data_IF_328144164154
#
_entry.id   IF_328144164154
#
_cell.length_a   1.000
_cell.length_b   1.000
_cell.length_c   1.000
_cell.angle_alpha   90.00
_cell.angle_beta   90.00
_cell.angle_gamma   90.00
#
_symmetry.space_group_name_H-M   'P 1'
#
loop_
_entity.id
_entity.type
_entity.pdbx_description
1 polymer ?
#
# COMPACT_ATOMS: atom_id res chain seq x y z
N UNK A 1 50.32 -16.28 -30.68
CA UNK A 1 51.28 -16.01 -29.49
C UNK A 1 50.48 -15.87 -28.07
N UNK A 2 50.31 -17.13 -27.40
CA UNK A 2 48.69 -17.43 -26.32
C UNK A 2 50.03 -17.29 -25.00
N UNK A 3 48.85 -16.17 -24.37
CA UNK A 3 49.43 -15.65 -23.28
C UNK A 3 48.27 -16.30 -22.01
N UNK A 4 47.68 -17.15 -21.15
CA UNK A 4 47.10 -17.90 -20.18
C UNK A 4 47.29 -16.72 -19.26
N UNK A 5 46.32 -16.08 -18.55
CA UNK A 5 46.71 -15.89 -17.38
C UNK A 5 45.08 -16.22 -16.41
N UNK A 6 45.89 -17.41 -15.82
CA UNK A 6 44.76 -17.98 -14.79
C UNK A 6 45.09 -17.63 -13.22
N UNK A 7 43.86 -16.99 -12.84
CA UNK A 7 43.65 -16.35 -11.35
C UNK A 7 43.23 -17.35 -10.27
N UNK A 8 44.07 -18.48 -9.88
CA UNK A 8 43.36 -19.06 -8.55
C UNK A 8 43.25 -18.22 -7.11
N UNK A 9 41.89 -18.40 -7.04
CA UNK A 9 41.45 -17.42 -5.43
C UNK A 9 41.30 -18.25 -4.37
N UNK A 10 42.43 -19.00 -3.72
CA UNK A 10 41.78 -20.00 -2.99
C UNK A 10 40.74 -18.93 -1.82
N UNK A 11 39.46 -19.48 -1.61
CA UNK A 11 38.98 -19.17 -0.70
C UNK A 11 39.24 -20.09 0.52
N UNK A 12 39.64 -20.00 1.62
CA UNK A 12 39.84 -20.18 2.96
C UNK A 12 38.96 -20.54 3.76
N UNK A 13 37.91 -21.35 3.91
CA UNK A 13 36.87 -21.37 5.20
C UNK A 13 37.25 -21.62 6.81
N UNK A 14 37.48 -20.39 7.20
CA UNK A 14 37.82 -20.53 8.51
C UNK A 14 36.40 -20.83 9.57
N UNK A 15 36.49 -21.98 10.26
CA UNK A 15 35.38 -22.34 10.79
C UNK A 15 35.23 -21.70 12.73
N UNK A 16 34.20 -21.09 13.17
CA UNK A 16 33.99 -20.44 14.10
C UNK A 16 33.71 -21.51 14.86
N UNK A 17 34.73 -21.65 16.42
CA UNK A 17 34.76 -22.18 17.64
C UNK A 17 35.30 -22.00 18.43
N UNK A 18 34.81 -21.09 19.67
CA UNK A 18 35.15 -21.36 21.02
C UNK A 18 34.75 -20.28 21.81
N UNK A 19 33.34 -20.80 22.36
CA UNK A 19 33.43 -19.85 24.09
C UNK A 19 33.75 -18.28 24.60
N UNK A 20 32.74 -18.25 25.16
CA UNK A 20 33.13 -17.18 26.51
C UNK A 20 31.88 -17.73 27.08
N UNK A 21 32.27 -18.68 28.34
CA UNK A 21 31.55 -18.23 29.55
C UNK A 21 31.74 -17.37 30.45
N UNK A 22 31.22 -16.12 30.74
CA UNK A 22 30.84 -15.55 31.72
C UNK A 22 30.09 -16.19 32.85
N UNK A 23 30.84 -16.21 34.14
CA UNK A 23 30.58 -16.46 35.06
C UNK A 23 29.79 -15.68 36.05
N UNK A 24 27.95 -15.70 36.58
CA UNK A 24 27.60 -15.55 37.07
C UNK A 24 27.47 -15.92 39.07
N UNK A 25 28.67 -14.57 39.22
CA UNK A 25 28.93 -14.84 40.55
C UNK A 25 27.34 -15.08 41.34
N UNK A 26 26.94 -15.78 41.96
CA UNK A 26 26.27 -15.93 43.08
C UNK A 26 26.69 -15.06 44.45
N UNK A 27 26.27 -13.91 45.17
CA UNK A 27 26.26 -13.81 46.29
C UNK A 27 24.90 -14.29 47.29
N UNK A 28 25.48 -15.09 47.99
CA UNK A 28 24.44 -15.27 48.86
C UNK A 28 24.71 -14.45 50.14
N UNK A 29 23.35 -13.72 50.27
CA UNK A 29 23.29 -13.22 51.76
C UNK A 29 22.72 -14.08 52.17
N UNK A 30 23.39 -14.09 53.55
CA UNK A 30 22.96 -14.71 54.72
C UNK A 30 21.73 -13.77 55.60
N UNK A 31 20.81 -14.17 55.95
CA UNK A 31 19.72 -13.25 56.89
C UNK A 31 19.60 -14.07 57.99
N UNK A 32 19.69 -13.38 58.92
CA UNK A 32 20.15 -14.14 60.62
C UNK A 32 18.57 -13.56 60.38
N UNK A 33 18.32 -15.10 61.21
CA UNK A 33 17.34 -14.95 61.95
C UNK A 33 17.18 -15.15 63.32
N UNK A 34 16.76 -14.12 63.98
CA UNK A 34 16.85 -13.68 65.86
C UNK A 34 15.42 -13.92 65.78
N UNK A 35 14.42 -14.53 66.70
CA UNK A 35 13.56 -14.71 67.52
C UNK A 35 11.69 -14.70 67.16
N UNK A 36 11.53 -15.65 67.45
CA UNK A 36 10.25 -15.99 66.87
C UNK A 36 9.21 -15.06 68.22
N UNK A 37 8.26 -14.17 67.53
CA UNK A 37 6.97 -13.78 68.53
C UNK A 37 5.61 -14.53 68.12
N UNK A 38 5.33 -15.11 69.17
CA UNK A 38 3.92 -16.18 68.47
C UNK A 38 2.95 -14.61 69.14
N UNK A 39 2.29 -14.26 68.00
CA UNK A 39 0.81 -13.60 67.90
C UNK A 39 -0.19 -14.43 68.55
N UNK A 40 -0.98 -14.70 69.21
CA UNK A 40 -2.58 -15.40 69.22
C UNK A 40 -3.08 -14.42 68.47
N UNK A 41 -3.27 -14.53 66.94
CA UNK A 41 -4.88 -13.99 66.93
C UNK A 41 -6.00 -14.88 67.12
N UNK A 42 -6.48 -14.39 68.24
CA UNK A 42 -7.90 -14.48 68.42
C UNK A 42 -9.10 -14.26 67.00
N UNK A 43 -9.85 -15.84 66.85
CA UNK A 43 -10.80 -15.56 65.58
C UNK A 43 -11.85 -14.97 66.08
N UNK A 44 -12.69 -13.88 66.37
CA UNK A 44 -13.80 -13.46 66.78
C UNK A 44 -13.87 -12.67 65.58
N UNK A 45 -15.95 -13.16 64.92
CA UNK A 45 -16.26 -12.81 64.01
C UNK A 45 -16.42 -12.01 63.02
N UNK A 46 -15.33 -12.01 61.96
CA UNK A 46 -15.62 -11.80 60.72
C UNK A 46 -15.99 -12.40 59.25
N UNK A 47 -16.90 -12.86 59.44
CA UNK A 47 -17.65 -13.40 58.55
C UNK A 47 -18.83 -12.72 57.74
N UNK A 48 -19.16 -11.66 57.78
CA UNK A 48 -19.53 -10.92 56.53
C UNK A 48 -18.49 -9.93 55.51
N UNK A 49 -17.42 -10.10 56.39
CA UNK A 49 -16.67 -8.53 55.15
C UNK A 49 -15.93 -9.67 53.77
N UNK A 50 -15.44 -11.03 54.47
CA UNK A 50 -14.93 -11.51 53.25
C UNK A 50 -15.91 -11.60 51.91
N UNK A 51 -17.30 -12.27 51.98
CA UNK A 51 -18.22 -12.19 51.26
C UNK A 51 -18.36 -10.95 50.11
N UNK A 52 -17.89 -9.67 50.78
CA UNK A 52 -18.20 -8.70 50.29
C UNK A 52 -17.16 -8.37 49.27
N UNK A 53 -15.97 -8.83 49.55
CA UNK A 53 -14.64 -8.44 48.86
C UNK A 53 -14.55 -9.54 47.62
N UNK A 54 -14.87 -11.01 48.31
CA UNK A 54 -14.86 -11.36 47.22
C UNK A 54 -16.17 -11.24 45.64
N UNK A 55 -17.23 -10.86 46.21
CA UNK A 55 -18.22 -9.93 45.37
C UNK A 55 -17.78 -8.89 44.49
N UNK A 56 -16.73 -7.79 45.42
CA UNK A 56 -16.48 -7.07 44.92
C UNK A 56 -15.06 -7.29 43.97
N UNK A 57 -14.39 -8.46 43.72
CA UNK A 57 -13.31 -8.71 43.20
C UNK A 57 -14.08 -9.70 41.42
N UNK A 58 -15.54 -10.15 41.88
CA UNK A 58 -16.00 -11.03 40.95
C UNK A 58 -16.73 -9.50 39.95
N UNK A 59 -16.96 -8.43 40.57
CA UNK A 59 -17.46 -7.66 39.97
C UNK A 59 -16.29 -7.07 38.94
N UNK A 60 -14.88 -6.89 39.66
CA UNK A 60 -13.55 -6.10 38.72
C UNK A 60 -13.52 -7.42 37.58
N UNK A 61 -14.07 -8.47 38.09
CA UNK A 61 -13.43 -9.19 36.61
C UNK A 61 -14.62 -9.51 35.47
N UNK A 62 -15.77 -8.72 36.00
CA UNK A 62 -16.28 -8.31 34.75
C UNK A 62 -15.66 -7.77 33.84
N UNK A 63 -15.10 -8.47 32.88
CA UNK A 63 -14.48 -8.09 31.79
C UNK A 63 -15.25 -7.10 31.10
N UNK A 64 -14.20 -6.18 30.74
CA UNK A 64 -14.82 -4.83 29.67
C UNK A 64 -14.53 -5.83 28.51
N UNK A 65 -15.50 -6.47 27.84
CA UNK A 65 -15.61 -6.72 26.01
C UNK A 65 -15.72 -5.37 25.92
N UNK A 66 -14.95 -4.69 25.58
CA UNK A 66 -14.41 -3.41 24.85
C UNK A 66 -14.43 -4.32 23.57
N UNK A 67 -16.16 -3.90 22.89
CA UNK A 67 -16.50 -4.29 21.89
C UNK A 67 -15.47 -3.79 20.70
N UNK A 68 -15.02 -5.07 20.27
CA UNK A 68 -13.96 -4.76 18.99
C UNK A 68 -14.59 -3.59 18.35
N UNK A 69 -13.88 -2.14 18.25
CA UNK A 69 -13.96 -1.29 17.39
C UNK A 69 -14.03 -1.94 15.88
N UNK A 70 -14.75 -1.34 14.78
CA UNK A 70 -14.78 -1.51 13.64
C UNK A 70 -13.53 -1.42 13.22
N UNK A 71 -13.21 -2.53 12.46
CA UNK A 71 -11.49 -2.12 11.82
C UNK A 71 -11.76 -1.13 10.47
N UNK A 72 -13.41 -1.36 9.73
CA UNK A 72 -13.91 -0.98 8.74
C UNK A 72 -14.52 0.05 8.65
N UNK A 73 -14.68 0.97 9.55
CA UNK A 73 -15.85 2.23 9.62
C UNK A 73 -16.18 2.64 8.82
N UNK A 74 -15.85 2.59 7.54
CA UNK A 74 -16.23 3.57 6.16
C UNK A 74 -16.98 2.12 5.31
N UNK A 75 -16.40 0.97 5.55
CA UNK A 75 -17.57 0.08 4.63
C UNK A 75 -18.52 -0.27 5.50
N UNK A 76 -19.78 -0.72 4.94
CA UNK A 76 -21.22 -0.75 5.30
C UNK A 76 -20.70 -2.87 5.55
N UNK A 77 -22.47 -3.12 6.47
CA UNK A 77 -21.81 -4.47 6.95
C UNK A 77 -22.23 -5.08 5.67
N UNK A 78 -21.94 -6.37 4.86
CA UNK A 78 -22.45 -6.73 3.97
C UNK A 78 -20.86 -7.69 3.63
N UNK A 79 -21.16 -8.42 2.41
CA UNK A 79 -20.60 -9.60 1.78
C UNK A 79 -19.02 -9.19 1.13
N UNK A 80 -18.66 -8.05 0.99
CA UNK A 80 -17.19 -7.34 0.91
C UNK A 80 -16.70 -7.19 1.70
N UNK A 81 -16.74 -6.26 2.64
CA UNK A 81 -16.40 -6.47 4.31
C UNK A 81 -16.35 -7.79 5.36
N UNK A 82 -17.03 -8.68 5.02
CA UNK A 82 -17.29 -10.02 5.62
C UNK A 82 -16.30 -10.71 5.42
N UNK A 83 -15.90 -10.41 3.98
CA UNK A 83 -15.06 -11.16 3.14
C UNK A 83 -13.73 -10.90 3.32
N UNK A 84 -13.32 -9.86 3.46
CA UNK A 84 -11.96 -8.90 3.88
C UNK A 84 -11.75 -9.39 5.28
N UNK A 85 -12.53 -9.40 6.36
CA UNK A 85 -12.31 -9.59 7.86
C UNK A 85 -11.83 -10.71 7.87
N UNK A 86 -13.25 -11.59 7.29
CA UNK A 86 -12.38 -13.22 7.77
C UNK A 86 -11.62 -13.68 7.00
N UNK A 87 -10.65 -12.80 5.89
CA UNK A 87 -9.81 -13.86 5.37
C UNK A 87 -8.34 -13.00 6.19
N UNK A 88 -8.48 -12.27 6.90
CA UNK A 88 -7.56 -11.75 7.56
C UNK A 88 -7.19 -12.12 8.53
N UNK A 89 -8.30 -12.47 9.25
CA UNK A 89 -8.61 -13.42 10.75
C UNK A 89 -8.06 -15.02 10.15
N UNK A 90 -8.66 -15.49 8.95
CA UNK A 90 -8.11 -16.62 8.72
C UNK A 90 -6.46 -16.96 8.29
N UNK A 91 -6.05 -15.88 7.91
CA UNK A 91 -4.37 -16.14 7.37
C UNK A 91 -3.74 -15.62 8.56
N UNK A 92 -4.26 -15.10 9.72
CA UNK A 92 -3.78 -14.73 10.54
C UNK A 92 -3.42 -15.45 12.02
N UNK A 93 -5.08 -16.63 11.58
CA UNK A 93 -4.49 -17.28 13.14
C UNK A 93 -3.80 -18.63 13.22
N UNK A 94 -2.64 -18.06 14.21
CA UNK A 94 -1.27 -19.35 14.47
C UNK A 94 -2.03 -20.98 14.25
N UNK A 95 -3.00 -20.60 15.06
CA UNK A 95 -3.66 -22.69 14.63
C UNK A 95 -4.28 -23.00 13.71
N UNK A 96 -4.90 -21.97 12.66
CA UNK A 96 -5.59 -22.53 11.96
C UNK A 96 -4.70 -23.15 10.47
N UNK A 97 -5.04 -24.07 10.02
CA UNK A 97 -4.22 -24.75 8.95
C UNK A 97 -4.11 -23.77 7.26
N UNK A 98 -4.99 -22.93 7.56
CA UNK A 98 -4.45 -21.87 6.22
C UNK A 98 -3.65 -20.44 6.98
N UNK A 99 -2.85 -20.43 8.18
CA UNK A 99 -2.07 -19.56 9.32
C UNK A 99 -0.97 -19.15 7.68
N UNK A 100 -0.42 -18.08 7.19
CA UNK A 100 0.65 -17.38 6.84
C UNK A 100 1.28 -16.09 7.81
N UNK A 101 2.49 -16.77 7.40
CA UNK A 101 3.44 -16.35 8.56
C UNK A 101 3.72 -14.76 7.64
N UNK A 102 3.95 -13.55 8.75
CA UNK A 102 3.63 -12.21 8.37
C UNK A 102 4.78 -11.92 7.57
N UNK A 103 6.01 -12.21 6.75
CA UNK A 103 6.83 -12.06 5.87
C UNK A 103 6.52 -12.96 4.98
N UNK A 104 4.96 -13.36 4.70
CA UNK A 104 4.48 -14.09 3.43
C UNK A 104 3.23 -13.29 3.09
N UNK A 105 2.58 -12.60 3.76
CA UNK A 105 1.77 -11.62 3.84
C UNK A 105 1.65 -10.17 3.01
N UNK A 106 1.25 -10.75 1.59
CA UNK A 106 2.03 -9.65 0.79
C UNK A 106 0.88 -8.99 0.29
N UNK A 107 0.10 -7.90 0.26
CA UNK A 107 -1.39 -7.24 -0.13
C UNK A 107 -0.44 -5.88 -1.56
N UNK A 108 -1.50 -6.07 -2.49
CA UNK A 108 -1.05 -5.47 -3.81
C UNK A 108 -2.47 -4.75 -4.02
N UNK A 109 -2.49 -2.89 -4.52
CA UNK A 109 -3.32 -2.38 -4.88
C UNK A 109 -2.99 -1.59 -6.31
N UNK A 110 -3.73 -1.48 -6.82
CA UNK A 110 -3.67 -0.42 -8.09
C UNK A 110 -4.14 0.74 -7.09
N UNK A 111 -3.71 2.33 -7.82
CA UNK A 111 -3.46 3.17 -7.55
C UNK A 111 -5.08 3.76 -8.14
N UNK A 112 -4.99 4.03 -8.93
CA UNK A 112 -5.64 5.16 -10.26
C UNK A 112 -6.94 4.19 -9.72
N UNK A 113 -8.10 5.02 -9.54
CA UNK A 113 -9.46 3.89 -8.98
C UNK A 113 -9.84 3.17 -8.30
N UNK A 114 -8.40 3.03 -7.66
CA UNK A 114 -8.23 1.69 -6.23
C UNK A 114 -8.10 2.33 -5.02
N UNK A 115 -7.23 3.18 -4.77
CA UNK A 115 -6.75 3.92 -3.75
C UNK A 115 -7.04 5.14 -4.33
N UNK A 116 -6.75 6.04 -4.92
CA UNK A 116 -7.77 7.01 -4.89
C UNK A 116 -8.48 7.40 -6.02
N UNK A 117 -9.56 8.65 -6.48
CA UNK A 117 -10.38 9.15 -7.77
C UNK A 117 -9.34 9.21 -9.22
N UNK A 118 -9.43 8.65 -10.20
CA UNK A 118 -8.80 8.72 -11.71
C UNK A 118 -9.85 9.87 -12.47
N UNK A 119 -10.75 9.69 -12.34
CA UNK A 119 -11.73 10.49 -13.00
C UNK A 119 -11.74 12.12 -12.98
N UNK A 120 -11.89 13.15 -14.37
CA UNK A 120 -11.90 12.39 -15.75
C UNK A 120 -10.87 12.37 -16.17
N UNK A 121 -10.09 12.28 -15.53
CA UNK A 121 -7.99 12.40 -15.99
C UNK A 121 -7.33 11.76 -14.73
N UNK A 122 -6.02 11.27 -15.40
CA UNK A 122 -5.74 10.32 -14.53
C UNK A 122 -4.87 11.73 -13.59
N UNK A 123 -4.59 11.77 -12.53
CA UNK A 123 -3.91 12.46 -11.71
C UNK A 123 -2.43 12.95 -12.56
N UNK A 124 -1.81 11.90 -12.74
CA UNK A 124 -0.31 12.08 -13.26
C UNK A 124 -0.44 12.85 -14.60
N UNK A 125 -1.62 12.87 -15.38
CA UNK A 125 -1.87 13.16 -16.40
C UNK A 125 -2.25 14.87 -16.31
N UNK A 126 -2.76 15.22 -15.59
CA UNK A 126 -3.09 16.16 -14.71
C UNK A 126 -2.00 17.43 -14.52
N UNK A 127 -1.37 16.79 -13.34
CA UNK A 127 0.29 17.25 -13.29
C UNK A 127 1.37 17.31 -14.25
N UNK A 128 0.86 16.69 -15.31
CA UNK A 128 1.75 16.93 -16.45
C UNK A 128 1.22 18.06 -18.08
N UNK A 129 0.01 17.95 -17.36
CA UNK A 129 -0.85 19.32 -18.30
C UNK A 129 -0.47 20.55 -17.66
N UNK A 130 -0.64 20.54 -16.10
CA UNK A 130 -0.15 21.72 -15.93
C UNK A 130 1.56 22.01 -15.73
N UNK A 131 1.96 21.05 -15.79
CA UNK A 131 4.04 21.36 -15.97
C UNK A 131 4.09 21.85 -17.26
N UNK A 132 3.30 21.39 -18.24
CA UNK A 132 3.31 21.92 -19.56
C UNK A 132 2.86 22.73 -19.95
N UNK A 133 1.59 23.71 -19.69
CA UNK A 133 1.24 24.59 -19.15
C UNK A 133 2.57 25.69 -18.58
N UNK A 134 3.08 25.48 -17.75
CA UNK A 134 3.88 26.39 -16.85
C UNK A 134 5.37 26.56 -17.74
N UNK A 135 5.63 25.25 -18.44
CA UNK A 135 7.00 25.01 -19.64
C UNK A 135 6.18 26.12 -20.98
N UNK A 136 5.51 25.76 -21.41
CA UNK A 136 5.15 26.52 -22.52
C UNK A 136 4.74 28.52 -22.26
N UNK A 137 4.50 28.81 -21.07
CA UNK A 137 4.59 30.16 -20.59
C UNK A 137 5.89 30.65 -20.90
N UNK A 138 7.41 29.51 -21.03
CA UNK A 138 8.64 30.31 -21.17
C UNK A 138 8.69 29.49 -22.28
N UNK A 139 7.92 29.31 -22.52
CA UNK A 139 8.84 28.52 -24.39
C UNK A 139 7.83 28.59 -25.42
N UNK A 140 7.56 29.21 -26.08
CA UNK A 140 6.26 29.59 -26.92
C UNK A 140 5.99 28.38 -28.22
N UNK A 141 7.00 27.16 -28.08
CA UNK A 141 7.02 27.03 -29.05
C UNK A 141 5.89 25.11 -28.57
N UNK A 142 6.22 25.16 -27.30
CA UNK A 142 5.48 24.43 -26.86
C UNK A 142 4.42 24.35 -26.48
N UNK A 143 3.78 25.82 -26.91
CA UNK A 143 2.11 26.53 -26.67
C UNK A 143 1.54 25.99 -27.55
N UNK A 144 2.11 25.52 -28.95
CA UNK A 144 1.14 25.19 -30.04
C UNK A 144 2.21 23.27 -30.04
N UNK A 145 2.52 22.68 -29.67
CA UNK A 145 2.90 21.35 -29.53
C UNK A 145 1.37 20.38 -29.67
N UNK A 146 1.41 19.80 -30.69
CA UNK A 146 -0.07 18.73 -31.08
C UNK A 146 0.09 17.95 -30.14
N UNK A 147 0.92 17.39 -29.21
CA UNK A 147 0.83 16.12 -28.14
C UNK A 147 0.18 16.77 -27.13
N UNK A 148 0.35 18.28 -26.64
CA UNK A 148 0.15 18.95 -25.36
C UNK A 148 -1.97 18.91 -25.52
N UNK A 149 -1.78 19.56 -26.91
CA UNK A 149 -3.84 19.26 -27.02
C UNK A 149 -4.39 18.13 -27.23
N UNK A 150 -3.71 17.02 -27.57
CA UNK A 150 -4.14 15.95 -27.75
C UNK A 150 -4.03 15.26 -26.61
N UNK A 151 -3.21 15.07 -25.36
CA UNK A 151 -3.22 14.67 -24.52
C UNK A 151 -4.53 15.19 -23.79
N UNK A 152 -4.89 16.22 -23.79
CA UNK A 152 -5.78 17.43 -22.68
C UNK A 152 -6.92 16.64 -23.26
N UNK A 153 -7.42 16.12 -24.39
CA UNK A 153 -8.71 15.55 -25.09
C UNK A 153 -8.64 14.34 -24.78
N UNK A 154 -7.92 13.82 -23.53
CA UNK A 154 -7.52 11.92 -23.56
C UNK A 154 -6.98 10.99 -24.77
N UNK A 155 -6.49 11.45 -25.70
CA UNK A 155 -5.08 10.45 -26.04
C UNK A 155 -4.50 10.08 -25.62
N UNK A 156 -4.26 8.64 -25.39
CA UNK A 156 -2.95 7.78 -24.25
C UNK A 156 -1.78 8.20 -25.18
N UNK A 157 -2.09 8.38 -26.28
CA UNK A 157 -0.34 8.48 -27.16
C UNK A 157 0.21 9.64 -27.10
N UNK A 158 -0.68 10.82 -27.23
CA UNK A 158 -0.48 11.71 -27.03
C UNK A 158 -0.09 11.63 -25.77
N UNK A 159 -0.72 11.44 -24.12
CA UNK A 159 -0.20 11.25 -23.05
C UNK A 159 1.05 10.77 -22.52
N UNK A 160 1.91 9.77 -23.20
CA UNK A 160 2.98 8.98 -23.08
C UNK A 160 4.22 10.24 -23.73
N UNK A 161 3.39 10.69 -24.88
CA UNK A 161 4.60 12.04 -25.32
C UNK A 161 4.98 13.45 -24.94
N UNK A 162 3.45 13.43 -23.83
CA UNK A 162 3.53 14.58 -22.56
C UNK A 162 4.20 14.14 -21.81
N UNK A 163 4.01 13.07 -21.19
CA UNK A 163 5.14 12.34 -20.37
C UNK A 163 6.57 12.33 -20.40
N UNK A 164 6.39 12.43 -21.23
CA UNK A 164 8.25 11.80 -21.92
C UNK A 164 8.80 13.61 -21.72
N UNK A 165 7.58 14.46 -22.29
CA UNK A 165 8.39 16.40 -22.63
C UNK A 165 8.28 16.98 -21.09
N UNK A 166 7.28 16.45 -19.80
CA UNK A 166 7.56 17.36 -18.87
C UNK A 166 7.99 16.34 -17.94
N UNK A 167 8.73 15.24 -17.93
CA UNK A 167 8.90 14.16 -16.74
C UNK A 167 10.65 14.28 -16.83
N UNK A 168 11.18 14.43 -18.03
CA UNK A 168 12.55 13.77 -18.52
C UNK A 168 13.29 15.55 -18.38
N UNK A 169 14.57 15.17 -18.22
CA UNK A 169 15.41 16.49 -18.57
C UNK A 169 15.78 17.07 -17.25
N UNK A 170 15.48 16.22 -16.24
CA UNK A 170 15.16 16.82 -14.71
C UNK A 170 16.03 15.54 -13.90
N UNK A 171 16.72 16.02 -12.80
CA UNK A 171 17.09 14.52 -11.93
C UNK A 171 15.56 14.10 -11.14
N UNK A 172 15.69 12.97 -10.28
CA UNK A 172 14.89 12.32 -10.00
C UNK A 172 14.26 13.11 -8.11
N UNK A 173 15.17 13.88 -7.87
CA UNK A 173 14.91 14.81 -6.69
C UNK A 173 14.18 15.76 -6.86
N UNK A 174 14.72 16.69 -7.76
CA UNK A 174 13.95 17.75 -8.74
C UNK A 174 12.46 17.32 -8.74
N UNK A 175 12.23 16.35 -9.97
CA UNK A 175 10.85 15.92 -10.01
C UNK A 175 10.16 15.54 -8.93
N UNK A 176 10.34 14.92 -7.61
CA UNK A 176 10.09 14.44 -6.37
C UNK A 176 9.59 15.78 -6.14
N UNK A 177 10.62 16.88 -5.84
CA UNK A 177 10.08 18.04 -5.45
C UNK A 177 8.96 18.67 -6.09
N UNK A 178 8.62 18.55 -7.65
CA UNK A 178 8.00 19.21 -8.43
C UNK A 178 6.56 18.88 -8.29
N UNK A 179 6.58 17.26 -7.88
CA UNK A 179 4.90 16.17 -7.52
C UNK A 179 4.44 17.31 -5.89
N UNK A 180 5.76 17.09 -4.82
CA UNK A 180 5.21 17.49 -4.02
C UNK A 180 4.76 18.82 -3.86
N UNK A 181 5.12 19.85 -4.39
CA UNK A 181 4.75 20.79 -4.40
C UNK A 181 3.39 21.32 -5.65
N UNK A 182 3.24 20.66 -6.86
CA UNK A 182 2.15 20.22 -7.09
C UNK A 182 0.70 19.70 -6.21
N UNK A 183 1.03 18.58 -5.25
CA UNK A 183 -0.03 17.76 -4.51
C UNK A 183 -0.31 18.84 -3.55
N UNK A 184 0.09 19.62 -3.07
CA UNK A 184 0.00 20.63 -2.02
C UNK A 184 -1.64 21.78 -2.32
N UNK A 185 -1.30 21.99 -3.92
CA UNK A 185 -2.21 23.08 -4.00
C UNK A 185 -2.79 23.07 -5.14
N UNK A 186 -2.61 21.62 -6.30
CA UNK A 186 -3.69 21.45 -7.33
C UNK A 186 -5.40 21.01 -6.72
N UNK A 187 -6.36 21.87 -7.54
CA UNK A 187 -7.28 20.67 -7.16
C UNK A 187 -7.99 20.58 -7.97
N UNK A 188 -8.96 19.52 -8.19
CA UNK A 188 -10.11 18.44 -9.20
C UNK A 188 -10.70 19.38 -9.54
N UNK A 189 -10.96 19.46 -10.83
CA UNK A 189 -11.57 20.58 -11.78
C UNK A 189 -12.86 20.25 -11.66
N UNK A 190 -13.99 19.15 -10.67
CA UNK A 190 -15.06 19.29 -10.97
C UNK A 190 -15.31 19.21 -8.86
N UNK A 191 -14.32 18.15 -8.18
CA UNK A 191 -14.54 18.15 -6.77
C UNK A 191 -14.37 18.91 -6.25
N UNK A 192 -13.45 19.79 -6.82
CA UNK A 192 -13.27 21.22 -6.01
C UNK A 192 -11.96 20.71 -4.46
N UNK A 193 -11.50 19.69 -4.60
CA UNK A 193 -10.57 19.34 -3.63
C UNK A 193 -9.28 19.12 -4.14
N UNK A 194 -8.24 18.77 -3.46
CA UNK A 194 -6.70 18.84 -3.24
C UNK A 194 -6.68 16.90 -3.96
N UNK A 195 -5.94 16.85 -5.13
CA UNK A 195 -6.02 15.68 -5.26
C UNK A 195 -5.30 14.36 -4.56
N UNK A 196 -4.41 14.89 -3.41
CA UNK A 196 -4.56 13.71 -2.60
C UNK A 196 -5.47 13.63 -1.26
N UNK A 197 -7.10 14.33 -1.26
CA UNK A 197 -7.74 14.34 -0.52
C UNK A 197 -8.78 13.65 -0.94
N UNK A 198 -8.57 13.50 -2.21
CA UNK A 198 -9.39 11.91 -3.18
C UNK A 198 -9.36 10.66 -2.93
N UNK A 199 -8.17 10.52 -1.90
CA UNK A 199 -7.98 8.94 -1.27
C UNK A 199 -9.83 8.44 -1.42
N UNK A 200 -9.58 7.07 -1.04
CA UNK A 200 -10.68 6.71 -0.66
C UNK A 200 -10.80 6.11 0.82
N UNK A 201 -11.29 6.82 1.23
CA UNK A 201 -11.64 6.62 2.80
C UNK A 201 -11.69 4.97 3.22
N UNK A 202 -12.08 4.20 2.73
CA UNK A 202 -12.54 2.96 2.75
C UNK A 202 -11.24 2.14 2.74
N UNK A 203 -11.01 2.40 1.80
CA UNK A 203 -9.15 1.69 1.06
C UNK A 203 -8.33 2.19 2.05
N UNK A 204 -7.86 3.42 2.59
CA UNK A 204 -6.90 3.93 3.83
C UNK A 204 -7.56 2.88 5.07
N UNK A 205 -8.58 2.67 5.16
CA UNK A 205 -8.76 1.79 6.69
C UNK A 205 -8.41 0.37 6.04
N UNK A 206 -8.83 0.03 5.02
CA UNK A 206 -8.27 -1.15 4.63
C UNK A 206 -6.72 -1.81 4.67
N UNK A 207 -6.04 -0.33 4.07
CA UNK A 207 -4.31 -0.51 4.38
C UNK A 207 -3.72 -0.44 5.79
N UNK A 208 -4.61 0.88 6.41
CA UNK A 208 -4.03 0.28 8.04
C UNK A 208 -4.68 -1.04 8.67
N UNK A 209 -5.80 -1.44 8.29
CA UNK A 209 -6.33 -2.57 8.85
C UNK A 209 -5.16 -3.74 8.51
N UNK A 210 -4.93 -4.27 7.47
CA UNK A 210 -3.67 -5.12 7.18
C UNK A 210 -2.55 -5.20 7.42
N UNK A 211 -1.92 -3.98 7.83
CA UNK A 211 -0.73 -3.23 8.08
C UNK A 211 -0.79 -3.69 9.65
N UNK A 212 -1.92 -3.22 10.57
CA UNK A 212 -2.05 -4.07 11.93
C UNK A 212 -2.20 -5.03 11.76
N UNK A 213 -2.75 -6.37 11.10
CA UNK A 213 -2.31 -7.41 10.95
C UNK A 213 -1.25 -8.35 10.48
N UNK A 214 0.06 -7.53 10.65
CA UNK A 214 1.38 -7.79 9.64
C UNK A 214 1.08 -8.15 8.49
N UNK A 215 0.68 -7.56 7.41
CA UNK A 215 0.79 -7.91 6.11
C UNK A 215 1.94 -6.33 5.37
N UNK A 216 2.42 -6.91 4.53
CA UNK A 216 3.16 -5.48 3.96
C UNK A 216 2.19 -5.61 2.90
N UNK A 217 1.55 -3.74 2.54
CA UNK A 217 1.55 -3.37 1.48
C UNK A 217 2.17 -2.45 0.55
N UNK A 218 1.22 -2.59 -1.15
CA UNK A 218 1.94 -2.11 -1.61
C UNK A 218 1.31 -1.51 -3.11
N UNK A 219 1.69 -0.44 -3.62
CA UNK A 219 0.99 0.01 -4.80
C UNK A 219 1.77 -0.76 -6.10
N UNK A 220 1.28 -1.06 -6.59
CA UNK A 220 0.90 -1.85 -8.27
C UNK A 220 0.52 -0.85 -9.40
N UNK A 221 1.05 0.13 -9.76
CA UNK A 221 0.18 0.95 -11.00
C UNK A 221 0.75 1.09 -12.05
N UNK A 222 -0.24 1.47 -13.21
CA UNK A 222 0.44 1.60 -14.31
C UNK A 222 0.75 3.44 -14.49
N UNK A 223 0.55 4.06 -13.45
CA UNK A 223 0.91 5.32 -13.45
C UNK A 223 2.16 5.23 -13.24
N UNK A 224 3.09 6.36 -13.14
CA UNK A 224 4.64 6.84 -12.87
C UNK A 224 5.19 6.58 -11.48
N UNK A 225 5.88 5.23 -11.16
CA UNK A 225 6.86 5.05 -9.97
C UNK A 225 7.32 6.19 -8.95
N UNK A 226 7.99 7.08 -9.69
CA UNK A 226 8.53 7.81 -9.50
C UNK A 226 7.88 9.02 -9.14
N UNK A 227 6.30 9.33 -9.73
CA UNK A 227 5.30 10.55 -9.32
C UNK A 227 4.98 9.74 -8.22
N UNK A 228 4.14 8.55 -7.65
CA UNK A 228 3.55 7.99 -6.66
C UNK A 228 4.13 8.13 -5.55
N UNK A 229 5.72 7.70 -5.50
CA UNK A 229 6.61 7.52 -4.48
C UNK A 229 6.74 9.30 -3.88
N UNK A 230 6.60 10.25 -4.54
CA UNK A 230 6.78 11.36 -4.17
C UNK A 230 5.67 12.09 -2.97
N UNK A 231 4.71 11.58 -2.78
CA UNK A 231 3.31 10.98 -2.14
C UNK A 231 2.76 10.20 -1.26
N UNK A 232 3.17 8.68 -1.75
CA UNK A 232 2.66 7.49 -0.90
C UNK A 232 3.14 7.37 0.12
N UNK A 233 4.22 7.61 1.20
CA UNK A 233 4.23 7.83 2.49
C UNK A 233 2.93 8.77 2.88
N UNK A 234 2.95 9.71 2.92
CA UNK A 234 2.66 11.11 3.66
C UNK A 234 0.66 10.89 3.34
N UNK A 235 0.36 9.76 2.01
CA UNK A 235 -0.76 10.19 1.69
C UNK A 235 -1.40 8.82 2.37
N UNK A 236 -0.75 7.52 2.32
CA UNK A 236 -1.29 6.53 1.86
C UNK A 236 -0.42 5.04 3.31
N UNK A 237 0.76 5.87 4.15
CA UNK A 237 1.57 5.08 4.53
C UNK A 237 2.55 4.09 3.93
N UNK A 238 2.30 4.01 2.51
CA UNK A 238 3.40 3.55 1.84
C UNK A 238 4.75 3.79 1.56
N UNK A 239 5.97 3.51 1.95
CA UNK A 239 6.71 3.86 1.92
C UNK A 239 7.22 3.95 0.24
N UNK A 240 8.62 4.62 -0.12
CA UNK A 240 9.10 4.66 -1.85
C UNK A 240 9.29 3.66 -2.21
N UNK A 241 9.61 2.19 -1.72
CA UNK A 241 10.39 0.91 -1.73
C UNK A 241 9.15 0.35 -2.13
N UNK A 242 7.89 0.42 -1.39
CA UNK A 242 6.53 -0.38 -1.76
C UNK A 242 5.84 0.02 -3.04
N UNK A 243 6.18 0.98 -3.89
CA UNK A 243 5.65 1.48 -4.84
C UNK A 243 6.29 1.14 -6.19
N UNK A 244 5.53 -0.24 -6.74
CA UNK A 244 5.76 -0.26 -8.22
C UNK A 244 5.12 -0.19 -9.25
N UNK A 245 5.47 0.84 -10.40
CA UNK A 245 4.89 1.28 -11.23
C UNK A 245 5.56 2.08 -12.74
N UNK A 246 5.30 2.22 -14.19
CA UNK A 246 5.56 2.35 -15.13
C UNK A 246 7.01 3.14 -14.78
N UNK A 247 8.09 2.99 -15.60
CA UNK A 247 8.81 3.58 -15.35
C UNK A 247 9.93 4.48 -16.61
N UNK A 248 10.10 5.37 -16.44
CA UNK A 248 11.62 5.79 -17.33
C UNK A 248 12.65 5.47 -17.32
N UNK A 249 13.97 5.65 -18.37
CA UNK A 249 14.91 5.37 -18.16
C UNK A 249 16.11 6.59 -17.51
N UNK A 250 16.30 5.95 -16.36
CA UNK A 250 17.19 6.69 -15.59
C UNK A 250 19.16 6.73 -15.77
N UNK A 251 19.65 7.51 -15.45
CA UNK A 251 21.29 7.40 -15.98
C UNK A 251 21.73 8.48 -14.25
N UNK A 252 22.89 7.46 -13.66
CA UNK A 252 23.85 8.08 -13.00
C UNK A 252 24.45 9.11 -13.83
N UNK A 253 24.93 10.52 -13.49
CA UNK A 253 25.43 11.76 -13.98
C UNK A 253 25.70 12.29 -12.35
N UNK A 254 27.21 13.42 -13.01
CA UNK A 254 28.11 14.07 -11.83
C UNK A 254 27.16 15.46 -12.06
N UNK A 255 26.31 16.84 -11.25
CA UNK A 255 26.39 17.67 -11.75
C UNK A 255 26.97 18.73 -10.66
N UNK A 256 27.92 19.41 -11.24
CA UNK A 256 28.07 20.73 -10.37
C UNK A 256 29.17 19.60 -9.15
N UNK A 257 29.50 18.37 -9.54
CA UNK A 257 30.22 17.62 -8.62
C UNK A 257 29.64 16.84 -7.81
N UNK A 258 28.43 17.06 -8.00
CA UNK A 258 27.49 16.30 -7.03
C UNK A 258 26.84 15.10 -7.58
N UNK A 259 26.82 13.89 -7.06
CA UNK A 259 26.02 12.44 -7.62
C UNK A 259 24.65 12.70 -8.03
N UNK A 260 23.99 12.53 -9.11
CA UNK A 260 22.65 12.70 -9.45
C UNK A 260 21.86 11.82 -9.86
N UNK A 261 20.27 11.27 -9.84
CA UNK A 261 19.86 10.23 -10.93
C UNK A 261 19.07 11.32 -12.22
N UNK A 262 19.61 11.06 -13.15
CA UNK A 262 19.01 11.78 -14.42
C UNK A 262 17.66 11.45 -14.96
N UNK A 263 16.31 12.13 -15.29
CA UNK A 263 15.63 10.89 -15.75
C UNK A 263 15.51 10.98 -17.46
N UNK A 264 15.29 10.28 -18.11
CA UNK A 264 15.92 10.32 -19.96
C UNK A 264 13.99 10.36 -20.53
N UNK A 265 13.69 10.85 -21.30
CA UNK A 265 12.79 10.41 -22.17
C UNK A 265 11.90 9.33 -22.55
N UNK A 266 12.66 7.75 -22.62
CA UNK A 266 12.46 6.71 -22.63
C UNK A 266 11.76 6.16 -21.57
N UNK A 267 10.83 5.28 -22.22
CA UNK A 267 10.04 4.06 -21.66
C UNK A 267 10.90 3.16 -21.36
N UNK A 268 11.08 2.84 -19.81
CA UNK A 268 12.32 1.70 -19.45
C UNK A 268 11.23 0.06 -19.09
N UNK A 269 9.69 0.48 -18.28
CA UNK A 269 8.93 -0.30 -18.03
C UNK A 269 7.58 -0.09 -18.03
N UNK A 270 6.14 -0.43 -18.12
CA UNK A 270 5.21 -0.51 -18.48
C UNK A 270 4.68 -1.20 -17.40
N UNK A 271 3.82 -1.25 -16.24
CA UNK A 271 3.59 -1.82 -15.29
C UNK A 271 1.92 -1.79 -15.55
N UNK A 272 1.33 -2.26 -16.28
CA UNK A 272 -0.17 -2.51 -16.84
C UNK A 272 -0.24 -3.75 -17.83
N UNK A 273 -1.50 -4.59 -17.07
CA UNK A 273 -1.96 -5.83 -17.67
C UNK A 273 -0.54 -6.53 -17.67
N UNK A 274 -0.47 -7.13 -17.80
CA UNK A 274 1.37 -8.46 -17.73
C UNK A 274 2.17 -7.59 -17.55
N UNK A 275 2.28 -6.40 -17.06
CA UNK A 275 3.33 -5.88 -16.70
C UNK A 275 3.05 -5.74 -15.24
N UNK A 276 2.06 -5.65 -14.74
CA UNK A 276 1.95 -6.23 -13.03
C UNK A 276 2.50 -7.10 -12.26
N UNK A 277 2.25 -8.06 -12.64
CA UNK A 277 2.69 -9.20 -11.98
C UNK A 277 4.15 -9.33 -12.40
N UNK A 278 4.57 -9.05 -13.60
CA UNK A 278 5.59 -8.72 -13.86
C UNK A 278 7.19 -8.15 -12.84
N UNK A 279 6.46 -6.70 -12.90
CA UNK A 279 6.74 -5.56 -11.86
C UNK A 279 6.58 -6.49 -10.20
N UNK A 280 5.61 -6.90 -10.10
CA UNK A 280 5.31 -7.47 -8.28
C UNK A 280 6.45 -8.63 -8.18
N UNK A 281 6.94 -9.45 -9.36
CA UNK A 281 7.75 -10.64 -9.56
C UNK A 281 9.15 -10.07 -9.13
N UNK A 282 9.68 -9.06 -10.32
CA UNK A 282 10.81 -8.38 -9.88
C UNK A 282 11.05 -7.38 -8.55
N UNK A 283 10.47 -6.75 -8.10
CA UNK A 283 10.51 -5.94 -7.07
C UNK A 283 9.93 -6.77 -5.52
N UNK A 284 8.87 -7.29 -5.25
CA UNK A 284 8.71 -8.41 -4.12
C UNK A 284 9.55 -9.47 -4.04
N UNK A 285 9.68 -10.36 -5.33
CA UNK A 285 10.23 -11.87 -5.72
C UNK A 285 9.22 -12.83 -4.37
N UNK A 286 8.04 -12.67 -4.48
CA UNK A 286 6.64 -13.04 -3.81
C UNK A 286 5.32 -12.79 -4.42
N UNK A 287 4.59 -13.55 -4.37
CA UNK A 287 2.95 -13.91 -5.15
C UNK A 287 2.76 -13.22 -3.65
N UNK A 288 1.73 -12.23 -4.12
CA UNK A 288 0.69 -11.79 -3.19
C UNK A 288 -0.43 -12.86 -2.62
N UNK A 289 -0.96 -12.26 -1.20
CA UNK A 289 -1.84 -13.17 -1.01
C UNK A 289 -3.31 -12.52 -0.87
N UNK A 290 -3.24 -11.19 -1.54
CA UNK A 290 -4.12 -10.05 -1.64
C UNK A 290 -3.60 -9.69 -2.68
N UNK A 291 -4.90 -9.40 -3.66
CA UNK A 291 -5.18 -7.65 -4.36
C UNK A 291 -5.98 -7.26 -5.02
N UNK A 292 -5.90 -5.89 -4.82
CA UNK A 292 -7.50 -5.50 -5.70
C UNK A 292 -6.87 -4.26 -6.44
N UNK A 293 -8.11 -4.02 -7.43
CA UNK A 293 -7.98 -3.51 -9.07
C UNK A 293 -9.17 -2.52 -8.87
N UNK A 294 -9.18 -1.80 -9.94
CA UNK A 294 -11.06 -1.21 -10.60
C UNK A 294 -11.40 -1.42 -12.26
N UNK A 295 -10.04 -1.87 -12.74
CA UNK A 295 -10.24 -1.88 -14.10
C UNK A 295 -9.89 -3.11 -14.72
N UNK A 296 -9.59 -3.92 -15.71
CA UNK A 296 -9.13 -4.34 -17.06
C UNK A 296 -7.35 -4.28 -16.80
N UNK A 297 -7.04 -2.93 -16.74
CA UNK A 297 -5.60 -3.46 -16.55
C UNK A 297 -4.73 -4.31 -15.13
N UNK A 298 -5.71 -4.26 -14.29
CA UNK A 298 -5.59 -5.27 -12.92
C UNK A 298 -5.69 -7.13 -13.14
N UNK A 299 -6.34 -7.03 -14.59
CA UNK A 299 -6.71 -8.33 -14.66
C UNK A 299 -5.97 -9.64 -14.29
N UNK A 300 -4.87 -9.35 -14.91
CA UNK A 300 -3.60 -10.26 -15.10
C UNK A 300 -2.63 -10.00 -13.63
N UNK A 301 -3.26 -8.83 -12.34
CA UNK A 301 -2.55 -8.67 -11.12
C UNK A 301 -3.38 -9.80 -10.48
N UNK A 302 -4.77 -9.61 -10.49
CA UNK A 302 -5.82 -10.33 -9.73
C UNK A 302 -5.80 -12.17 -10.16
N UNK A 303 -5.16 -12.26 -11.28
CA UNK A 303 -5.50 -13.98 -12.08
C UNK A 303 -4.35 -14.43 -11.27
N UNK A 304 -2.98 -13.79 -11.29
CA UNK A 304 -1.63 -13.90 -10.99
C UNK A 304 -1.78 -14.26 -9.37
N UNK A 305 -2.30 -13.37 -9.01
CA UNK A 305 -2.28 -13.49 -7.12
C UNK A 305 -3.17 -14.88 -6.71
N UNK A 306 -4.16 -14.90 -7.36
CA UNK A 306 -5.48 -16.07 -6.90
C UNK A 306 -4.91 -17.56 -7.78
N UNK A 307 -4.09 -17.47 -8.64
CA UNK A 307 -3.50 -18.93 -9.27
C UNK A 307 -2.47 -19.71 -8.59
N UNK A 308 -2.26 -19.08 -7.08
CA UNK A 308 -1.95 -19.88 -6.67
C UNK A 308 -2.54 -20.90 -5.59
N UNK A 309 -1.62 -21.77 -4.46
CA UNK A 309 -1.95 -22.38 -3.51
C UNK A 309 -2.24 -21.77 -2.66
N UNK A 310 -3.32 -22.11 -1.89
CA UNK A 310 -3.22 -21.22 -0.68
C UNK A 310 -4.65 -20.22 -0.36
N UNK A 311 -4.77 -19.58 0.90
CA UNK A 311 -6.10 -19.06 0.60
C UNK A 311 -5.32 -17.75 -0.02
N UNK A 312 -6.34 -17.33 -1.01
CA UNK A 312 -5.95 -15.78 -1.68
C UNK A 312 -7.16 -15.53 -1.69
N UNK A 313 -7.30 -14.04 -2.06
CA UNK A 313 -7.89 -13.30 -2.03
C UNK A 313 -7.88 -11.92 -3.12
N UNK A 314 -8.93 -11.53 -3.91
CA UNK A 314 -8.97 -10.87 -4.85
C UNK A 314 -9.77 -9.98 -5.15
N UNK A 315 -10.26 -8.64 -5.40
CA UNK A 315 -11.42 -7.84 -5.14
C UNK A 315 -11.45 -6.72 -6.49
N UNK A 316 -12.37 -6.31 -7.05
CA UNK A 316 -12.34 -5.69 -7.72
C UNK A 316 -13.15 -3.70 -7.60
N UNK A 317 -12.84 -3.09 -7.09
CA UNK A 317 -13.38 -1.80 -7.01
C UNK A 317 -14.72 -1.49 -8.52
N UNK A 318 -15.96 -1.48 -7.96
CA UNK A 318 -16.72 -1.08 -9.12
C UNK A 318 -17.26 0.34 -9.00
N UNK A 319 -16.96 1.31 -9.50
CA UNK A 319 -17.69 2.72 -9.80
C UNK A 319 -18.90 2.89 -10.30
N UNK A 320 -20.07 2.30 -9.29
CA UNK A 320 -21.43 2.79 -9.66
C UNK A 320 -21.87 4.05 -8.82
N UNK A 321 -21.64 4.60 -8.04
CA UNK A 321 -21.56 5.82 -7.68
C UNK A 321 -21.14 7.15 -8.48
N UNK A 322 -22.62 7.53 -9.12
CA UNK A 322 -22.57 9.14 -9.60
C UNK A 322 -22.93 10.30 -8.92
N UNK A 323 -23.23 9.90 -7.63
CA UNK A 323 -23.81 10.52 -6.69
C UNK A 323 -23.06 11.33 -5.58
N UNK A 324 -22.30 10.41 -5.24
CA UNK A 324 -20.91 11.02 -4.26
C UNK A 324 -19.61 10.80 -4.96
N UNK A 325 -19.48 9.82 -6.54
CA UNK A 325 -18.11 10.38 -6.75
C UNK A 325 -18.61 10.22 -8.61
N UNK A 326 -17.92 9.37 -9.58
CA UNK A 326 -18.06 9.07 -10.68
C UNK A 326 -18.57 7.40 -10.92
N UNK A 327 -19.65 7.37 -12.06
CA UNK A 327 -20.01 5.97 -12.46
C UNK A 327 -19.42 5.64 -13.90
N UNK A 328 -18.59 4.84 -13.48
CA UNK A 328 -17.79 4.35 -14.88
C UNK A 328 -17.34 3.32 -14.95
N UNK A 329 -17.51 2.04 -16.14
CA UNK A 329 -17.41 0.97 -16.18
C UNK A 329 -16.67 0.50 -17.84
N UNK A 330 -17.66 -0.31 -18.49
CA UNK A 330 -17.30 -0.81 -19.58
C UNK A 330 -17.07 0.18 -20.91
N UNK A 331 -17.91 1.42 -20.99
CA UNK A 331 -17.61 2.42 -22.08
C UNK A 331 -16.57 3.51 -21.64
N UNK A 332 -16.20 3.57 -20.55
CA UNK A 332 -15.18 4.21 -20.10
C UNK A 332 -14.03 3.68 -20.82
N UNK A 333 -13.34 5.29 -21.28
CA UNK A 333 -11.66 5.18 -21.62
C UNK A 333 -10.55 5.30 -20.46
N UNK A 334 -11.34 5.70 -18.85
CA UNK A 334 -10.04 5.75 -18.24
C UNK A 334 -11.14 4.51 -17.35
N UNK A 335 -10.48 3.79 -16.64
CA UNK A 335 -10.89 2.50 -15.94
C UNK A 335 -11.36 1.97 -16.24
N UNK A 336 -11.64 1.43 -17.58
CA UNK A 336 -12.57 0.50 -18.45
C UNK A 336 -12.52 -0.71 -17.75
N UNK A 337 -13.74 -1.36 -17.29
CA UNK A 337 -13.85 -2.38 -16.62
C UNK A 337 -15.17 -3.69 -17.46
N UNK A 338 -14.91 -4.11 -18.59
CA UNK A 338 -15.81 -4.77 -18.85
C UNK A 338 -15.23 -6.51 -18.40
N UNK A 339 -14.20 -6.93 -19.15
CA UNK A 339 -13.63 -8.26 -18.90
C UNK A 339 -13.80 -8.21 -17.34
N UNK A 340 -13.61 -7.95 -16.49
CA UNK A 340 -13.37 -7.67 -14.77
C UNK A 340 -15.04 -7.71 -14.42
N UNK A 341 -15.87 -7.57 -14.82
CA UNK A 341 -16.91 -7.51 -14.65
C UNK A 341 -17.29 -9.29 -15.16
N UNK A 342 -17.45 -8.86 -16.90
CA UNK A 342 -17.72 -10.79 -16.76
C UNK A 342 -17.35 -12.06 -16.43
N UNK A 343 -15.87 -11.88 -16.21
CA UNK A 343 -15.09 -13.20 -15.17
C UNK A 343 -14.92 -13.19 -13.91
N UNK A 344 -15.05 -12.27 -12.74
CA UNK A 344 -14.45 -12.10 -11.88
C UNK A 344 -15.64 -12.97 -11.00
N UNK A 345 -16.58 -13.16 -11.25
CA UNK A 345 -17.70 -14.89 -10.50
C UNK A 345 -17.03 -15.97 -10.88
N UNK A 346 -16.54 -16.39 -12.30
CA UNK A 346 -15.66 -17.55 -12.33
C UNK A 346 -14.19 -17.71 -12.08
N UNK A 347 -13.28 -16.59 -11.85
CA UNK A 347 -12.03 -16.37 -10.90
C UNK A 347 -12.63 -16.78 -9.36
N UNK A 348 -13.63 -16.52 -8.16
CA UNK A 348 -13.75 -16.57 -7.45
C UNK A 348 -13.69 -14.85 -7.00
N UNK A 349 -13.15 -14.16 -7.88
CA UNK A 349 -13.15 -12.24 -7.38
C UNK A 349 -14.23 -11.97 -6.78
N UNK A 350 -14.43 -11.36 -6.11
CA UNK A 350 -15.42 -10.17 -5.29
C UNK A 350 -15.56 -8.89 -6.19
N UNK A 351 -16.67 -8.44 -6.57
CA UNK A 351 -16.56 -6.28 -6.81
C UNK A 351 -16.77 -5.84 -5.34
N UNK A 352 -16.79 -5.07 -5.58
CA UNK A 352 -17.08 -3.74 -4.56
C UNK A 352 -17.84 -2.94 -5.14
N UNK A 353 -19.23 -2.61 -4.64
CA UNK A 353 -19.69 -1.82 -5.19
C UNK A 353 -19.61 0.07 -4.29
N UNK A 354 -18.91 0.71 -5.05
CA UNK A 354 -19.16 2.03 -4.31
C UNK A 354 -20.09 2.37 -3.72
N UNK A 355 -21.06 1.90 -3.98
CA UNK A 355 -22.38 2.57 -3.93
C UNK A 355 -22.87 1.82 -2.85
N UNK A 356 -22.68 0.47 -2.69
CA UNK A 356 -23.75 -0.54 -1.53
C UNK A 356 -22.67 -0.76 -0.24
N UNK A 357 -21.18 -1.07 -1.02
CA UNK A 357 -20.14 -1.24 0.04
C UNK A 357 -19.38 -0.26 0.97
N UNK A 358 -19.25 0.87 0.19
CA UNK A 358 -18.73 2.01 1.19
C UNK A 358 -20.00 2.85 1.42
N UNK A 359 -19.90 2.95 2.72
CA UNK A 359 -20.71 4.31 3.73
C UNK A 359 -19.91 5.84 3.50
N UNK A 360 -19.00 5.59 3.34
CA UNK A 360 -17.80 6.98 3.20
C UNK A 360 -16.90 7.11 1.99
N UNK A 361 -17.02 7.23 1.05
CA UNK A 361 -16.13 7.87 0.04
C UNK A 361 -14.73 8.41 0.42
N UNK A 362 -14.86 9.66 0.59
CA UNK A 362 -13.99 10.82 0.85
C UNK A 362 -13.73 10.94 2.48
N UNK A 363 -12.62 10.60 2.90
CA UNK A 363 -12.65 11.54 4.18
C UNK A 363 -13.27 13.01 4.44
N UNK A 364 -14.43 13.48 5.28
CA UNK A 364 -13.99 14.59 5.34
C UNK A 364 -13.23 15.91 5.37
N UNK A 365 -13.48 17.03 4.38
CA UNK A 365 -12.91 17.86 4.05
C UNK A 365 -13.00 18.65 5.69
N UNK A 366 -11.20 19.11 6.14
CA UNK A 366 -10.64 19.62 7.21
C UNK A 366 -10.61 20.91 7.02
#
# INVERSE_FOLDING_TARGET
>A
MRATYACHAEVRFVSPGKLWLAAVQRRHLRVRTDKELLVQISFGHARPFVLAFAACLAALAATRVQAATDPLPSWNEGAAKTRIVSFVQTVTDPTGKDYVAPGARVAVFDNDGTLWSEQPIYFQAAFALDTAKAMAAKDPALAVNPAIAAAAKGDLKALGELIAITHANTTSDEFAVRVRDWTKTAQHPTLHRRYTELTYQPMRELLDYLEANGFSTWIVSGGGVEFMRAFAEDVYGIPPERVIGSSIRTKYEVRDGKPVIVRLPEIEFVDDKEGKPVGIHKAIGKRPIMAFGNSDGDFQMLEWTTSAPGPRLAMIVHHDDAAREFAYDRGSHIGKLERGLDEAGAHGWSLVSVKNDWRTVYAPQK
#
